data_IF_465242704890
#
_entry.id   IF_465242704890
#
_cell.length_a   1.000
_cell.length_b   1.000
_cell.length_c   1.000
_cell.angle_alpha   90.00
_cell.angle_beta   90.00
_cell.angle_gamma   90.00
#
_symmetry.space_group_name_H-M   'P 1'
#
loop_
_entity.id
_entity.type
_entity.pdbx_description
1 polymer ?
#
# COMPACT_ATOMS: atom_id res chain seq x y z
N UNK A 1 -7.18 -61.27 41.92
CA UNK A 1 -6.36 -60.50 42.35
C UNK A 1 -5.67 -60.05 41.32
N UNK A 2 -4.96 -60.52 40.26
CA UNK A 2 -5.08 -59.81 38.91
C UNK A 2 -5.16 -58.91 38.51
N UNK A 3 -6.66 -59.03 38.29
CA UNK A 3 -8.00 -58.58 37.22
C UNK A 3 -7.92 -57.24 38.00
N UNK A 4 -8.22 -56.88 39.42
CA UNK A 4 -8.42 -56.12 39.92
C UNK A 4 -6.48 -54.70 39.98
N UNK A 5 -5.75 -55.28 40.14
CA UNK A 5 -5.06 -54.71 39.81
C UNK A 5 -4.44 -53.99 38.22
N UNK A 6 -4.62 -54.95 37.25
CA UNK A 6 -5.27 -54.50 35.92
C UNK A 6 -6.08 -53.05 35.43
N UNK A 7 -7.16 -53.31 36.01
CA UNK A 7 -7.98 -52.50 35.76
C UNK A 7 -7.54 -50.89 36.63
N UNK A 8 -7.39 -50.98 37.84
CA UNK A 8 -6.93 -49.75 38.11
C UNK A 8 -5.85 -49.55 37.31
N UNK A 9 -4.84 -49.72 37.34
CA UNK A 9 -3.66 -49.51 35.96
C UNK A 9 -4.10 -49.05 34.45
N UNK A 10 -5.17 -49.45 34.29
CA UNK A 10 -5.67 -49.03 32.73
C UNK A 10 -6.49 -47.82 33.12
N UNK A 11 -7.18 -47.66 34.18
CA UNK A 11 -7.51 -46.78 34.61
C UNK A 11 -6.99 -45.55 34.52
N UNK A 12 -5.70 -45.49 35.45
CA UNK A 12 -4.76 -44.82 35.75
C UNK A 12 -4.26 -44.37 34.76
N UNK A 13 -3.25 -44.94 34.24
CA UNK A 13 -2.62 -44.63 33.02
C UNK A 13 -3.40 -44.22 31.23
N UNK A 14 -4.45 -44.70 31.36
CA UNK A 14 -5.87 -44.35 30.57
C UNK A 14 -6.45 -42.85 30.60
N UNK A 15 -6.47 -42.90 31.83
CA UNK A 15 -6.70 -41.37 32.12
C UNK A 15 -5.88 -40.24 32.20
N UNK A 16 -4.50 -40.81 32.50
CA UNK A 16 -3.56 -39.72 32.62
C UNK A 16 -3.43 -39.16 30.91
N UNK A 17 -3.38 -40.53 30.01
CA UNK A 17 -2.83 -40.50 28.69
C UNK A 17 -4.18 -39.86 27.98
N UNK A 18 -5.53 -39.78 28.44
CA UNK A 18 -6.52 -39.17 27.51
C UNK A 18 -6.35 -37.65 27.83
N UNK A 19 -6.23 -37.00 29.43
CA UNK A 19 -5.86 -35.85 29.90
C UNK A 19 -4.79 -35.28 28.95
N UNK A 20 -3.30 -35.79 28.89
CA UNK A 20 -2.48 -35.54 28.29
C UNK A 20 -2.66 -35.07 26.53
N UNK A 21 -3.26 -36.02 26.09
CA UNK A 21 -3.88 -35.83 24.87
C UNK A 21 -4.45 -35.00 24.55
N UNK A 22 -6.00 -35.04 24.93
CA UNK A 22 -6.85 -34.12 25.37
C UNK A 22 -6.05 -32.72 25.53
N UNK A 23 -5.27 -32.21 26.53
CA UNK A 23 -4.28 -31.21 26.95
C UNK A 23 -3.72 -30.46 25.23
N UNK A 24 -2.77 -31.72 24.72
CA UNK A 24 -2.12 -31.09 23.92
C UNK A 24 -2.81 -30.70 22.71
N UNK A 25 -3.81 -32.10 22.46
CA UNK A 25 -4.70 -31.52 20.85
C UNK A 25 -5.30 -29.44 21.55
N UNK A 26 -5.75 -29.38 22.73
CA UNK A 26 -6.19 -28.33 23.04
C UNK A 26 -5.39 -27.20 23.07
N UNK A 27 -4.24 -27.23 23.63
CA UNK A 27 -2.71 -26.05 23.01
C UNK A 27 -2.34 -25.89 22.32
N UNK A 28 -2.31 -26.95 21.36
CA UNK A 28 -1.79 -27.07 20.02
C UNK A 28 -3.01 -26.11 18.93
N UNK A 29 -4.79 -26.70 19.08
CA UNK A 29 -5.74 -25.26 18.33
C UNK A 29 -5.88 -24.23 19.03
N UNK A 30 -5.55 -24.06 20.26
CA UNK A 30 -5.34 -22.17 20.46
C UNK A 30 -4.46 -22.21 19.93
N UNK A 31 -3.26 -22.47 20.00
CA UNK A 31 -2.01 -21.64 19.35
C UNK A 31 -1.98 -21.92 17.85
N UNK A 32 -2.79 -22.63 16.90
CA UNK A 32 -3.06 -22.75 15.74
C UNK A 32 -4.25 -21.21 15.65
N UNK A 33 -5.19 -20.68 16.32
CA UNK A 33 -6.32 -19.59 16.29
C UNK A 33 -5.27 -18.24 16.36
N UNK A 34 -4.83 -18.58 17.78
CA UNK A 34 -3.11 -17.68 17.52
C UNK A 34 -2.60 -16.97 16.40
N UNK A 35 -2.09 -17.93 16.00
CA UNK A 35 -1.29 -18.00 14.85
C UNK A 35 -1.67 -17.26 13.66
N UNK A 36 -2.94 -18.03 13.59
CA UNK A 36 -4.45 -16.96 12.33
C UNK A 36 -4.18 -15.66 13.06
N UNK A 37 -4.63 -15.42 13.38
CA UNK A 37 -4.72 -13.85 14.27
C UNK A 37 -2.94 -12.86 13.84
N UNK A 38 -2.35 -13.52 14.57
CA UNK A 38 -0.97 -12.74 14.14
C UNK A 38 -0.92 -12.64 12.50
N UNK A 39 -0.96 -13.95 12.00
CA UNK A 39 -1.04 -13.35 10.27
C UNK A 39 -1.95 -12.29 10.20
N UNK A 40 -3.14 -12.31 10.09
CA UNK A 40 -4.31 -11.19 9.67
C UNK A 40 -3.16 -10.06 10.33
N UNK A 41 -2.87 -9.75 11.66
CA UNK A 41 -2.42 -8.24 12.36
C UNK A 41 -1.03 -7.74 11.14
N UNK A 42 -0.53 -9.10 10.87
CA UNK A 42 1.31 -8.59 10.06
C UNK A 42 0.97 -8.27 8.81
N UNK A 43 -0.34 -8.76 8.38
CA UNK A 43 -0.96 -8.29 6.57
C UNK A 43 -1.40 -7.37 6.98
N UNK A 44 -2.21 -6.89 7.97
CA UNK A 44 -2.71 -5.42 7.54
C UNK A 44 -1.41 -4.55 8.09
N UNK A 45 -0.90 -4.37 9.32
CA UNK A 45 0.57 -3.83 9.49
C UNK A 45 1.35 -3.51 8.09
N UNK A 46 1.77 -4.66 7.34
CA UNK A 46 2.25 -4.54 6.10
C UNK A 46 1.67 -3.91 4.93
N UNK A 47 0.30 -4.04 5.06
CA UNK A 47 -0.63 -3.30 3.90
C UNK A 47 -0.63 -1.94 4.57
N UNK A 48 -0.56 -1.26 5.78
CA UNK A 48 -1.13 -0.39 6.42
C UNK A 48 0.39 0.94 6.31
N UNK A 49 1.84 0.38 6.22
CA UNK A 49 2.87 0.75 5.97
C UNK A 49 3.18 1.05 4.46
N UNK A 50 2.49 -0.12 3.66
CA UNK A 50 2.69 -0.08 2.11
C UNK A 50 2.39 1.22 1.74
N UNK A 51 0.85 1.49 2.02
CA UNK A 51 -0.05 2.36 1.88
C UNK A 51 -0.02 3.90 2.70
N UNK A 52 0.44 4.02 4.23
CA UNK A 52 1.09 5.10 4.51
C UNK A 52 2.49 5.49 4.08
N UNK A 53 3.46 5.27 3.00
CA UNK A 53 4.46 5.27 2.19
C UNK A 53 3.84 6.55 0.83
N UNK A 54 2.74 5.73 0.40
CA UNK A 54 2.44 6.90 -0.54
C UNK A 54 1.66 7.79 -0.38
N UNK A 55 1.19 7.83 1.06
CA UNK A 55 0.37 9.04 1.36
C UNK A 55 1.25 9.83 2.04
N UNK A 56 2.55 9.46 2.53
CA UNK A 56 3.30 10.37 2.58
C UNK A 56 4.11 11.47 2.10
N UNK A 57 4.34 10.35 0.90
CA UNK A 57 4.79 11.23 -0.46
C UNK A 57 4.21 12.15 -1.54
N UNK A 58 2.58 11.89 -1.22
CA UNK A 58 1.81 12.67 -1.88
C UNK A 58 1.69 14.14 -0.87
N UNK A 59 1.58 14.18 -0.06
CA UNK A 59 0.98 14.67 1.33
C UNK A 59 2.23 15.43 1.33
N UNK A 60 3.42 15.84 1.41
CA UNK A 60 5.19 15.94 1.27
C UNK A 60 4.84 17.03 0.24
N UNK A 61 4.78 16.36 -1.52
CA UNK A 61 4.56 17.52 -2.34
C UNK A 61 3.74 18.26 -2.17
N UNK A 62 2.41 17.83 -1.46
CA UNK A 62 1.25 18.82 -1.68
C UNK A 62 2.29 20.39 -0.83
N UNK A 63 2.52 19.78 0.60
CA UNK A 63 3.18 20.43 1.21
C UNK A 63 4.59 21.46 0.59
N UNK A 64 5.39 21.28 -0.02
CA UNK A 64 6.10 21.57 -0.76
C UNK A 64 5.60 22.59 -2.23
N UNK A 65 4.60 21.91 -2.59
CA UNK A 65 3.77 22.92 -3.45
C UNK A 65 3.07 24.45 -2.80
N UNK A 66 2.37 23.92 -1.73
CA UNK A 66 1.59 25.18 -0.94
C UNK A 66 2.63 25.94 -0.26
N UNK A 67 4.02 25.22 0.41
CA UNK A 67 4.85 26.46 0.22
C UNK A 67 5.72 27.66 -0.76
N UNK A 68 5.67 27.33 -1.48
CA UNK A 68 6.30 27.79 -2.96
C UNK A 68 7.19 27.49 -3.36
N UNK A 69 7.84 26.13 -3.13
CA UNK A 69 9.03 25.40 -3.51
C UNK A 69 9.29 24.94 -4.30
N UNK A 70 7.81 25.20 -5.27
CA UNK A 70 8.53 24.65 -7.13
C UNK A 70 6.84 25.39 -7.81
N UNK A 71 6.99 25.32 -8.79
CA UNK A 71 5.83 25.79 -9.79
C UNK A 71 5.66 24.67 -10.51
N UNK A 72 4.09 24.19 -10.31
CA UNK A 72 4.06 23.01 -11.78
C UNK A 72 4.35 23.76 -13.09
N UNK A 73 4.71 22.34 -13.45
CA UNK A 73 6.14 22.72 -14.91
C UNK A 73 7.29 23.24 -14.66
N UNK A 74 8.52 22.71 -13.28
CA UNK A 74 9.71 24.03 -13.25
C UNK A 74 10.08 22.50 -12.68
N UNK A 75 11.80 22.65 -13.26
CA UNK A 75 13.00 21.70 -13.24
C UNK A 75 12.50 21.44 -11.26
N UNK A 76 12.36 22.39 -10.39
CA UNK A 76 12.58 22.27 -9.03
C UNK A 76 10.98 20.77 -8.77
N UNK A 77 10.14 20.85 -9.36
CA UNK A 77 8.75 20.26 -9.36
C UNK A 77 9.55 18.79 -9.46
N UNK A 78 10.41 18.45 -10.90
CA UNK A 78 10.79 17.55 -11.66
C UNK A 78 11.67 16.51 -10.27
N UNK A 79 12.43 17.79 -9.84
CA UNK A 79 13.41 16.99 -8.74
C UNK A 79 12.44 16.49 -7.51
N UNK A 80 11.24 17.52 -7.08
CA UNK A 80 10.60 16.98 -5.89
C UNK A 80 9.91 16.34 -6.20
N UNK A 81 9.43 15.74 -7.09
CA UNK A 81 8.54 14.28 -7.29
C UNK A 81 9.75 13.23 -7.28
N UNK A 82 10.91 13.15 -7.81
CA UNK A 82 11.68 12.01 -8.02
C UNK A 82 12.49 11.67 -6.89
N UNK A 83 12.57 12.90 -5.80
CA UNK A 83 12.45 12.94 -4.22
C UNK A 83 12.13 11.72 -3.55
N UNK A 84 10.74 12.69 -3.62
CA UNK A 84 9.75 11.72 -2.89
C UNK A 84 9.50 10.32 -3.42
N UNK A 85 9.58 9.99 -5.14
CA UNK A 85 9.61 8.87 -5.60
C UNK A 85 10.77 7.72 -5.20
N UNK A 86 11.80 8.36 -4.83
CA UNK A 86 13.18 8.08 -4.13
C UNK A 86 13.34 7.61 -2.91
N UNK A 87 12.19 8.47 -2.07
CA UNK A 87 12.09 7.94 -0.59
C UNK A 87 10.98 6.94 -0.79
N UNK A 88 10.54 6.88 -1.05
CA UNK A 88 9.00 5.42 -0.94
C UNK A 88 9.20 4.46 -1.99
N UNK A 89 9.68 3.29 -1.44
CA UNK A 89 10.21 2.53 -2.11
C UNK A 89 9.04 1.54 -2.68
N UNK A 90 7.68 1.43 -2.20
CA UNK A 90 6.49 1.13 -2.55
C UNK A 90 5.99 1.52 -3.78
N UNK A 91 6.43 2.37 -3.82
CA UNK A 91 5.58 3.54 -4.57
C UNK A 91 6.39 3.72 -6.45
N UNK A 92 5.86 2.95 -7.18
CA UNK A 92 5.96 3.10 -8.79
C UNK A 92 6.06 3.93 -9.56
N UNK A 93 5.34 5.23 -9.41
CA UNK A 93 5.23 6.40 -10.20
C UNK A 93 4.37 7.19 -9.54
N UNK A 94 5.19 8.76 -9.42
CA UNK A 94 4.69 10.00 -8.87
C UNK A 94 4.47 10.60 -10.47
N UNK A 95 2.89 11.38 -10.13
CA UNK A 95 2.58 11.78 -11.07
C UNK A 95 1.60 13.54 -10.80
N UNK A 96 1.77 14.79 -11.76
CA UNK A 96 0.97 15.81 -11.12
C UNK A 96 0.51 16.17 -12.58
N UNK A 97 -1.09 16.05 -12.37
CA UNK A 97 -1.80 16.28 -13.67
C UNK A 97 -2.47 17.60 -13.54
N UNK A 98 -2.26 18.13 -14.36
CA UNK A 98 -2.89 19.73 -14.53
C UNK A 98 -4.51 19.64 -14.85
N UNK A 99 -5.35 20.97 -14.65
CA UNK A 99 -6.88 21.01 -14.94
C UNK A 99 -7.06 20.29 -16.48
N UNK A 100 -5.93 21.02 -16.89
CA UNK A 100 -6.23 20.78 -18.89
C UNK A 100 -5.69 19.13 -18.67
N UNK A 101 -6.09 18.33 -17.92
CA UNK A 101 -5.37 16.88 -18.18
C UNK A 101 -4.18 16.90 -18.23
N UNK A 102 -2.88 17.41 -18.44
CA UNK A 102 -1.53 17.08 -19.18
C UNK A 102 -0.48 16.58 -17.99
N UNK A 103 -0.71 15.51 -17.82
CA UNK A 103 0.35 14.59 -16.68
C UNK A 103 1.76 14.91 -17.05
N UNK A 104 2.46 14.82 -16.11
CA UNK A 104 3.89 14.68 -15.76
C UNK A 104 4.22 13.91 -14.63
N UNK A 105 5.53 13.85 -14.19
CA UNK A 105 6.40 12.89 -13.38
C UNK A 105 7.65 12.25 -13.43
N UNK A 106 7.36 11.10 -12.72
CA UNK A 106 8.53 10.13 -12.52
C UNK A 106 8.12 8.99 -12.41
N UNK A 107 8.78 8.16 -12.61
CA UNK A 107 8.27 6.47 -12.40
C UNK A 107 9.57 5.77 -12.15
N UNK A 108 9.37 4.71 -11.76
CA UNK A 108 10.95 3.44 -11.67
C UNK A 108 10.81 3.06 -13.11
N UNK A 109 12.07 2.57 -13.43
CA UNK A 109 12.43 2.39 -15.09
C UNK A 109 12.60 1.03 -15.05
N UNK A 110 11.10 0.39 -15.58
CA UNK A 110 11.20 -1.37 -16.07
C UNK A 110 11.65 -1.85 -17.26
N UNK A 111 12.90 -2.55 -16.83
CA UNK A 111 13.49 -3.37 -17.77
C UNK A 111 13.06 -4.88 -17.96
N UNK A 112 12.56 -5.25 -18.99
CA UNK A 112 12.21 -6.77 -18.88
C UNK A 112 11.17 -7.37 -17.81
N UNK A 113 10.32 -6.53 -17.18
CA UNK A 113 9.30 -6.47 -16.13
C UNK A 113 10.25 -7.05 -14.62
N UNK A 114 11.55 -6.37 -14.56
CA UNK A 114 11.96 -5.71 -13.25
C UNK A 114 12.76 -4.46 -13.50
N UNK A 115 11.88 -4.30 -12.35
CA UNK A 115 12.73 -2.64 -12.09
C UNK A 115 14.09 -2.31 -11.59
N UNK A 116 14.84 -1.55 -12.75
CA UNK A 116 15.96 -1.11 -12.24
C UNK A 116 16.20 -0.44 -10.97
N UNK A 117 15.54 0.50 -10.36
CA UNK A 117 15.84 1.06 -9.49
C UNK A 117 16.08 2.56 -9.97
N UNK A 118 16.05 2.82 -11.43
CA UNK A 118 16.43 4.22 -11.72
C UNK A 118 15.31 4.95 -12.16
N UNK A 119 15.24 6.42 -11.53
CA UNK A 119 14.47 7.07 -11.99
C UNK A 119 13.91 7.92 -13.23
N UNK A 120 13.25 7.40 -14.17
CA UNK A 120 12.99 8.39 -15.31
C UNK A 120 11.61 9.39 -15.01
N UNK A 121 11.82 10.33 -15.86
CA UNK A 121 11.02 11.22 -15.91
C UNK A 121 10.26 11.36 -17.17
N UNK A 122 8.69 11.45 -16.30
CA UNK A 122 7.84 11.87 -17.77
C UNK A 122 7.75 12.99 -18.33
N UNK A 123 7.70 12.75 -19.21
CA UNK A 123 7.32 14.58 -20.48
C UNK A 123 5.61 14.67 -19.89
N UNK A 124 5.11 16.07 -19.78
CA UNK A 124 4.24 16.41 -20.31
C UNK A 124 3.41 15.89 -20.82
N UNK A 125 2.22 15.08 -21.38
CA UNK A 125 1.80 14.50 -21.87
C UNK A 125 0.32 14.68 -21.35
N UNK A 126 -0.90 15.20 -22.41
CA UNK A 126 -2.03 14.85 -22.38
C UNK A 126 -2.66 13.40 -21.83
N UNK A 127 -3.31 12.97 -20.79
CA UNK A 127 -3.99 11.72 -21.13
C UNK A 127 -4.80 11.05 -21.25
N UNK A 128 -4.57 10.18 -22.30
CA UNK A 128 -5.41 9.46 -23.73
C UNK A 128 -6.31 8.52 -22.94
N UNK A 129 -6.27 7.84 -21.40
CA UNK A 129 -7.02 6.93 -21.34
C UNK A 129 -8.72 7.99 -20.73
N UNK A 130 -9.60 7.66 -21.89
CA UNK A 130 -11.33 8.28 -21.10
C UNK A 130 -11.32 7.62 -19.66
N UNK A 131 -10.87 6.55 -19.40
CA UNK A 131 -11.56 6.40 -17.97
C UNK A 131 -10.55 6.60 -16.89
N UNK A 132 -9.05 7.26 -17.78
CA UNK A 132 -8.67 8.06 -16.38
C UNK A 132 -8.82 9.32 -16.23
N UNK A 133 -9.23 10.16 -17.27
CA UNK A 133 -9.60 11.35 -17.55
C UNK A 133 -11.18 11.29 -16.72
N UNK A 134 -11.97 10.80 -16.65
CA UNK A 134 -13.56 10.83 -16.06
C UNK A 134 -13.16 10.44 -14.36
N UNK A 135 -11.66 9.77 -13.83
CA UNK A 135 -11.62 9.91 -12.89
C UNK A 135 -10.76 11.01 -12.23
N UNK A 136 -10.10 11.56 -13.19
CA UNK A 136 -9.29 13.14 -12.72
C UNK A 136 -10.40 14.11 -12.78
N UNK A 137 -11.06 14.30 -13.69
CA UNK A 137 -12.60 14.76 -13.13
C UNK A 137 -13.15 14.86 -12.17
N UNK A 138 -13.44 13.68 -11.51
CA UNK A 138 -14.43 13.47 -10.87
C UNK A 138 -13.47 13.66 -9.25
N UNK A 139 -12.07 13.58 -9.15
CA UNK A 139 -11.07 13.77 -8.35
C UNK A 139 -11.10 14.97 -8.08
N UNK A 140 -10.89 16.30 -8.95
CA UNK A 140 -11.12 17.58 -8.82
C UNK A 140 -11.96 18.04 -7.98
N UNK A 141 -13.52 17.38 -7.98
CA UNK A 141 -13.86 18.04 -6.98
C UNK A 141 -14.49 17.60 -4.98
N UNK A 142 -13.44 17.16 -5.05
CA UNK A 142 -13.47 15.93 -3.91
C UNK A 142 -11.76 16.81 -3.29
N UNK A 143 -11.93 17.45 -1.71
CA UNK A 143 -10.59 17.78 -0.94
C UNK A 143 -10.45 17.00 -0.43
N UNK A 144 -9.13 17.20 -0.09
CA UNK A 144 -8.20 16.36 0.64
C UNK A 144 -7.70 15.48 -0.08
N UNK A 145 -6.74 14.24 0.74
CA UNK A 145 -6.43 12.83 0.17
C UNK A 145 -7.27 12.18 0.21
N UNK A 146 -7.18 11.19 -1.18
CA UNK A 146 -7.99 10.17 -1.97
C UNK A 146 -7.69 8.72 -2.85
N UNK A 147 -7.71 7.81 -1.93
CA UNK A 147 -7.10 6.72 -2.45
C UNK A 147 -8.41 6.49 -3.86
N UNK A 148 -7.83 6.16 -4.97
CA UNK A 148 -8.88 5.95 -6.20
C UNK A 148 -9.12 4.12 -6.43
N UNK A 149 -9.67 3.66 -7.20
CA UNK A 149 -9.81 2.39 -7.64
C UNK A 149 -9.11 1.80 -7.70
N UNK A 150 -8.63 0.82 -8.33
CA UNK A 150 -7.40 -0.06 -9.03
C UNK A 150 -7.48 0.30 -10.31
N UNK A 151 -6.45 0.07 -11.03
CA UNK A 151 -6.94 0.32 -12.44
C UNK A 151 -5.61 -0.25 -13.16
N UNK A 152 -5.87 -1.28 -13.85
CA UNK A 152 -4.92 -2.18 -14.96
C UNK A 152 -4.46 -1.41 -16.25
N UNK A 153 -3.51 -1.67 -16.49
CA UNK A 153 -2.56 -1.62 -17.59
C UNK A 153 -1.59 -2.31 -17.88
N UNK A 154 -1.17 -2.10 -18.96
CA UNK A 154 0.47 -3.19 -19.71
C UNK A 154 1.66 -3.21 -18.82
N UNK A 155 1.61 -2.80 -17.50
CA UNK A 155 2.31 -2.70 -17.00
C UNK A 155 1.91 -3.49 -14.93
N UNK A 156 0.71 -3.67 -15.43
CA UNK A 156 0.37 -4.17 -14.14
C UNK A 156 -0.76 -3.55 -13.52
N UNK A 157 -1.29 -4.27 -12.51
CA UNK A 157 -2.71 -3.74 -11.57
C UNK A 157 -2.11 -2.29 -10.53
N UNK A 158 -2.38 -1.59 -10.20
CA UNK A 158 -1.96 -0.37 -9.96
C UNK A 158 -3.27 0.05 -8.77
N UNK A 159 -2.78 0.45 -7.65
CA UNK A 159 -3.64 1.62 -6.91
C UNK A 159 -2.89 2.94 -6.58
N UNK A 160 -3.96 4.42 -6.31
CA UNK A 160 -3.28 5.26 -6.62
C UNK A 160 -3.71 5.85 -5.55
N UNK A 161 -3.06 6.91 -5.03
CA UNK A 161 -4.18 8.09 -3.89
C UNK A 161 -3.42 9.32 -4.31
N UNK A 162 -4.14 10.56 -4.44
CA UNK A 162 -3.95 11.50 -4.64
C UNK A 162 -4.80 12.47 -4.07
N UNK A 163 -3.75 13.82 -4.05
CA UNK A 163 -4.31 15.09 -2.99
C UNK A 163 -4.47 16.15 -4.18
N UNK A 164 -5.12 17.21 -4.13
CA UNK A 164 -5.65 18.41 -5.06
C UNK A 164 -4.15 19.62 -3.87
N UNK A 165 -3.08 19.90 -5.75
CA UNK A 165 -2.04 20.87 -4.81
C UNK A 165 -3.17 22.11 -5.42
N UNK A 166 -2.98 22.98 -3.89
CA UNK A 166 -3.36 24.47 -3.86
C UNK A 166 -2.87 25.20 -3.06
N UNK A 167 -2.65 26.13 -3.38
CA UNK A 167 -1.55 27.12 -3.08
C UNK A 167 -2.45 28.75 -3.16
N UNK A 168 -2.61 29.19 -1.97
CA UNK A 168 -3.10 30.50 -1.71
C UNK A 168 -4.93 30.86 -1.66
N UNK A 169 -5.28 29.16 -1.78
CA UNK A 169 -6.72 28.71 -1.69
C UNK A 169 -7.21 28.81 -3.20
N UNK A 170 -6.48 28.42 -4.07
CA UNK A 170 -6.42 27.96 -5.48
C UNK A 170 -5.89 26.92 -5.75
N UNK A 171 -7.11 25.85 -6.33
CA UNK A 171 -6.03 24.45 -6.54
C UNK A 171 -5.61 24.77 -8.35
N UNK A 172 -4.57 24.22 -8.46
CA UNK A 172 -4.18 24.01 -9.68
C UNK A 172 -4.01 23.05 -10.30
N UNK A 173 -4.01 21.48 -9.32
CA UNK A 173 -3.48 20.42 -9.89
C UNK A 173 -4.30 19.61 -8.82
#
# INVERSE_FOLDING_TARGET
MALSFGSLVFLSVGGVLALSVGANFRNTFDLLGAQSTLLIDAMEDSLRAEMGDAENAVDGIAQLYAQGEFQIDDEAMSAAVAGALAAASGVEATLICTPDLVCRGAARSVENNVSTGAIEHFPAEPEKSSQVRAALEQRRQVDGRQWGAFVANEFGLYAHVSVPLARDGVTQA
#
